data_IF_820351560697
#
_entry.id   IF_820351560697
#
_cell.length_a   1.000
_cell.length_b   1.000
_cell.length_c   1.000
_cell.angle_alpha   90.00
_cell.angle_beta   90.00
_cell.angle_gamma   90.00
#
_symmetry.space_group_name_H-M   'P 1'
#
loop_
_entity.id
_entity.type
_entity.pdbx_description
1 polymer ?
#
# COMPACT_ATOMS: atom_id res chain seq x y z
N UNK A 1 75.16 -27.61 -58.83
CA UNK A 1 74.27 -26.54 -59.83
C UNK A 1 73.13 -27.86 -59.29
N UNK A 2 72.03 -27.55 -59.33
CA UNK A 2 70.48 -28.17 -59.34
C UNK A 2 70.34 -28.87 -57.49
N UNK A 3 69.59 -28.59 -56.72
CA UNK A 3 68.35 -28.29 -56.33
C UNK A 3 67.44 -29.69 -56.60
N UNK A 4 66.77 -30.57 -55.44
CA UNK A 4 66.03 -30.22 -55.05
C UNK A 4 65.99 -31.36 -53.50
N UNK A 5 65.09 -30.67 -52.76
CA UNK A 5 64.37 -31.25 -51.36
C UNK A 5 63.29 -31.26 -51.94
N UNK A 6 62.44 -32.53 -51.36
CA UNK A 6 61.65 -32.98 -50.89
C UNK A 6 61.57 -33.43 -49.33
N UNK A 7 60.50 -32.92 -48.19
CA UNK A 7 59.74 -33.09 -47.17
C UNK A 7 58.54 -32.92 -47.24
N UNK A 8 57.64 -34.02 -46.87
CA UNK A 8 56.33 -33.34 -46.92
C UNK A 8 56.12 -33.78 -45.06
N UNK A 9 55.40 -33.02 -45.18
CA UNK A 9 54.49 -33.94 -43.41
C UNK A 9 54.73 -32.89 -42.36
N UNK A 10 54.12 -31.99 -41.96
CA UNK A 10 52.78 -31.37 -41.49
C UNK A 10 53.46 -31.57 -39.88
N UNK A 11 53.64 -30.63 -39.07
CA UNK A 11 53.40 -30.35 -37.70
C UNK A 11 51.86 -29.11 -37.36
N UNK A 12 51.13 -29.31 -36.78
CA UNK A 12 50.05 -28.57 -36.43
C UNK A 12 50.88 -27.58 -35.40
N UNK A 13 50.33 -25.79 -35.58
CA UNK A 13 50.62 -25.36 -34.82
C UNK A 13 49.48 -24.58 -34.44
N UNK A 14 48.72 -25.27 -33.65
CA UNK A 14 47.37 -24.51 -33.12
C UNK A 14 47.43 -23.42 -32.02
N UNK A 15 46.35 -22.54 -31.36
CA UNK A 15 46.73 -22.10 -30.51
C UNK A 15 47.83 -20.77 -30.06
N UNK A 16 47.64 -19.40 -30.55
CA UNK A 16 47.22 -18.45 -29.65
C UNK A 16 46.55 -17.22 -30.52
N UNK A 17 45.07 -17.33 -30.49
CA UNK A 17 44.05 -16.46 -31.16
C UNK A 17 43.65 -16.58 -29.33
N UNK A 18 44.12 -15.21 -28.80
CA UNK A 18 43.55 -14.93 -27.62
C UNK A 18 42.00 -14.44 -27.87
N UNK A 19 41.40 -15.24 -27.97
CA UNK A 19 40.09 -14.61 -27.66
C UNK A 19 39.45 -13.50 -27.21
N UNK A 20 39.98 -12.51 -27.41
CA UNK A 20 39.35 -11.48 -26.94
C UNK A 20 38.09 -11.22 -27.27
N UNK A 21 37.10 -12.38 -26.43
CA UNK A 21 35.61 -12.09 -25.90
C UNK A 21 35.45 -10.89 -26.55
N UNK A 22 34.40 -10.15 -26.68
CA UNK A 22 34.03 -9.07 -26.72
C UNK A 22 33.63 -9.16 -25.12
N UNK A 23 34.32 -8.31 -24.27
CA UNK A 23 33.46 -8.00 -23.15
C UNK A 23 32.20 -7.35 -23.59
N UNK A 24 31.17 -8.63 -23.13
CA UNK A 24 29.69 -8.23 -23.20
C UNK A 24 29.85 -6.74 -22.29
N UNK A 25 30.12 -5.56 -22.58
CA UNK A 25 29.52 -4.39 -21.69
C UNK A 25 28.11 -4.72 -21.02
N UNK A 26 28.19 -5.36 -20.11
CA UNK A 26 26.81 -5.52 -19.86
C UNK A 26 26.41 -4.28 -19.58
N UNK A 27 24.73 -3.62 -20.53
CA UNK A 27 24.56 -2.27 -20.47
C UNK A 27 23.91 -2.21 -18.99
N UNK A 28 25.05 -1.12 -18.10
CA UNK A 28 24.30 -0.44 -16.88
C UNK A 28 22.94 -0.57 -17.24
N UNK A 29 22.11 -0.57 -16.09
CA UNK A 29 20.87 -0.13 -15.42
C UNK A 29 21.20 1.34 -15.36
N UNK A 30 20.16 2.21 -15.96
CA UNK A 30 19.75 3.90 -15.45
C UNK A 30 19.05 3.88 -14.54
N UNK A 31 19.06 4.64 -13.61
CA UNK A 31 18.09 4.93 -12.54
C UNK A 31 16.68 5.59 -13.13
N UNK A 32 15.90 5.43 -12.69
CA UNK A 32 14.69 6.19 -12.69
C UNK A 32 13.73 5.41 -14.42
N UNK A 33 14.54 4.55 -14.99
CA UNK A 33 14.38 3.77 -16.28
C UNK A 33 13.61 2.49 -15.77
N UNK A 34 12.39 2.37 -16.86
CA UNK A 34 11.90 1.01 -16.80
C UNK A 34 12.25 -0.18 -17.64
N UNK A 35 12.41 -1.26 -16.67
CA UNK A 35 13.37 -2.21 -17.46
C UNK A 35 12.86 -3.57 -16.95
N UNK A 36 12.51 -4.52 -18.01
CA UNK A 36 12.74 -6.03 -17.94
C UNK A 36 13.33 -6.59 -16.64
N UNK A 37 12.45 -7.00 -15.83
CA UNK A 37 13.19 -7.86 -14.84
C UNK A 37 13.94 -8.58 -14.60
N UNK A 38 15.63 -9.08 -14.21
CA UNK A 38 15.81 -10.12 -14.70
C UNK A 38 15.68 -11.87 -14.26
N UNK A 39 15.85 -12.45 -15.68
CA UNK A 39 14.71 -13.69 -16.00
C UNK A 39 16.06 -15.00 -15.12
N UNK A 40 17.37 -14.67 -14.33
CA UNK A 40 17.73 -15.49 -13.47
C UNK A 40 17.73 -14.85 -12.27
N UNK A 41 16.69 -13.74 -12.03
CA UNK A 41 16.56 -13.60 -10.21
C UNK A 41 15.55 -14.95 -9.52
N UNK A 42 16.40 -15.24 -8.42
CA UNK A 42 15.88 -16.34 -7.72
C UNK A 42 14.59 -15.60 -6.77
N UNK A 43 13.25 -15.97 -6.33
CA UNK A 43 13.23 -15.01 -5.10
C UNK A 43 13.53 -15.99 -4.09
N UNK A 44 13.80 -15.05 -3.09
CA UNK A 44 14.22 -15.36 -1.53
C UNK A 44 12.79 -15.88 -1.12
N UNK A 45 13.03 -17.03 0.11
CA UNK A 45 11.82 -17.92 0.05
C UNK A 45 12.05 -17.27 1.64
N UNK A 46 10.45 -17.37 1.39
CA UNK A 46 9.72 -16.59 2.75
C UNK A 46 9.89 -17.32 4.52
N UNK A 47 10.87 -18.43 4.08
CA UNK A 47 11.55 -18.98 5.58
C UNK A 47 13.15 -18.26 5.75
N UNK A 48 13.47 -17.87 4.73
CA UNK A 48 14.76 -17.09 5.14
C UNK A 48 15.00 -15.87 6.32
N UNK A 49 16.11 -16.21 6.72
CA UNK A 49 16.50 -15.35 7.66
C UNK A 49 17.26 -13.89 7.43
N UNK A 50 17.52 -13.72 5.80
CA UNK A 50 17.74 -12.55 4.94
C UNK A 50 16.69 -11.28 4.91
N UNK A 51 15.57 -11.81 5.27
CA UNK A 51 13.71 -10.70 5.87
C UNK A 51 13.47 -10.97 6.38
N UNK A 52 13.02 -9.77 8.08
CA UNK A 52 12.26 -10.03 8.82
C UNK A 52 11.41 -8.54 8.75
N UNK A 53 10.13 -8.84 8.76
CA UNK A 53 9.39 -7.92 9.06
C UNK A 53 8.91 -7.87 10.67
N UNK A 54 8.83 -6.25 10.97
CA UNK A 54 8.54 -5.97 12.15
C UNK A 54 7.53 -5.14 12.09
N UNK A 55 5.74 -5.63 13.06
CA UNK A 55 4.87 -4.55 12.62
C UNK A 55 4.86 -3.30 13.14
N UNK A 56 4.33 -2.48 12.78
CA UNK A 56 4.59 -1.04 13.35
C UNK A 56 3.29 0.04 13.13
N UNK A 57 3.42 1.21 13.66
CA UNK A 57 2.24 2.39 13.14
C UNK A 57 1.78 2.17 13.87
N UNK A 58 -0.15 2.23 14.09
CA UNK A 58 -0.88 2.51 14.61
C UNK A 58 -1.94 1.73 14.10
N UNK A 59 -2.97 1.50 14.65
CA UNK A 59 -4.69 0.91 14.28
C UNK A 59 -5.03 1.66 12.52
N UNK A 60 -5.61 0.85 11.93
CA UNK A 60 -6.68 1.50 10.77
C UNK A 60 -7.74 1.07 10.58
N UNK A 61 -8.33 1.85 10.82
CA UNK A 61 -9.93 2.12 10.12
C UNK A 61 -10.46 2.03 8.93
N UNK A 62 -11.05 0.88 8.08
CA UNK A 62 -10.68 0.76 7.31
C UNK A 62 -12.41 0.50 6.40
N UNK A 63 -12.95 1.46 5.79
CA UNK A 63 -13.63 1.59 5.07
C UNK A 63 -13.76 1.35 3.24
N UNK A 64 -13.94 0.28 3.14
CA UNK A 64 -14.27 0.26 1.55
C UNK A 64 -15.35 -1.00 0.67
N UNK A 65 -16.02 -1.20 1.81
CA UNK A 65 -17.39 -1.68 1.81
C UNK A 65 -18.67 -0.95 2.23
N UNK A 66 -19.54 -0.84 1.87
CA UNK A 66 -19.88 -0.86 0.45
C UNK A 66 -18.59 -0.03 -1.06
N UNK A 67 -18.10 -1.13 -1.62
CA UNK A 67 -17.40 -0.10 -2.28
C UNK A 67 -17.98 1.02 -3.64
N UNK A 68 -19.19 0.33 -4.10
CA UNK A 68 -20.45 1.77 -4.51
C UNK A 68 -21.84 1.68 -3.96
N UNK A 69 -21.77 3.00 -3.31
CA UNK A 69 -22.49 3.51 -3.03
C UNK A 69 -24.01 3.94 -4.16
N UNK A 70 -24.95 2.76 -3.80
CA UNK A 70 -26.32 3.46 -4.22
C UNK A 70 -27.26 3.92 -3.48
N UNK A 71 -28.43 4.83 -4.14
CA UNK A 71 -29.15 5.59 -3.47
C UNK A 71 -29.50 5.14 -1.60
N UNK A 72 -29.99 3.86 -1.96
CA UNK A 72 -30.30 2.82 -0.70
C UNK A 72 -29.23 3.15 0.24
N UNK A 73 -28.52 3.24 -0.21
CA UNK A 73 -27.12 2.95 0.88
C UNK A 73 -26.37 4.52 0.85
N UNK A 74 -26.99 5.56 0.72
CA UNK A 74 -26.91 7.05 1.33
C UNK A 74 -27.59 7.65 2.61
N UNK A 75 -27.10 8.29 3.04
CA UNK A 75 -27.79 8.75 4.23
C UNK A 75 -27.63 7.27 5.32
N UNK A 76 -26.63 6.84 5.42
CA UNK A 76 -26.18 5.77 6.23
C UNK A 76 -24.29 6.06 6.61
N UNK A 77 -24.59 5.48 8.11
CA UNK A 77 -22.98 4.98 7.91
C UNK A 77 -22.68 3.52 7.27
N UNK A 78 -21.34 3.76 6.82
CA UNK A 78 -20.78 2.90 5.86
C UNK A 78 -19.80 1.90 6.59
N UNK A 79 -19.16 2.25 7.72
CA UNK A 79 -18.95 1.64 8.74
C UNK A 79 -18.32 1.98 9.63
N UNK A 80 -18.42 1.65 10.83
CA UNK A 80 -18.29 2.11 12.39
C UNK A 80 -17.41 1.21 13.15
N UNK A 81 -16.58 1.33 14.08
CA UNK A 81 -15.76 1.10 15.18
C UNK A 81 -14.96 1.91 16.20
N UNK A 82 -14.34 1.63 17.05
CA UNK A 82 -13.62 2.55 18.35
C UNK A 82 -12.52 2.34 17.94
N UNK A 83 -11.60 3.36 17.65
CA UNK A 83 -10.50 3.60 18.09
C UNK A 83 -9.80 4.18 19.64
N UNK A 84 -8.72 3.77 19.65
CA UNK A 84 -7.64 4.39 20.88
C UNK A 84 -6.56 5.78 20.44
N UNK A 85 -6.68 6.95 20.87
CA UNK A 85 -5.32 7.52 20.54
C UNK A 85 -4.99 7.95 19.44
N UNK A 86 -4.02 7.37 18.60
CA UNK A 86 -3.43 7.64 16.98
C UNK A 86 -3.87 6.55 16.43
N UNK A 87 -4.48 6.81 14.98
CA UNK A 87 -5.03 5.63 14.31
C UNK A 87 -5.09 6.22 12.43
N UNK A 88 -5.09 5.53 11.61
CA UNK A 88 -5.68 6.24 10.41
C UNK A 88 -6.78 5.83 10.12
N UNK A 89 -7.52 6.70 9.04
CA UNK A 89 -8.54 6.29 8.61
C UNK A 89 -8.16 6.18 7.49
N UNK A 90 -9.05 5.15 6.75
CA UNK A 90 -9.01 4.34 5.05
C UNK A 90 -10.36 4.25 4.84
N UNK A 91 -10.55 5.17 3.53
CA UNK A 91 -11.80 4.93 2.60
C UNK A 91 -11.19 5.19 1.54
N UNK A 92 -12.64 4.23 0.89
CA UNK A 92 -12.50 4.10 -0.43
C UNK A 92 -13.77 3.78 -1.22
N UNK A 93 -14.27 4.50 -1.53
CA UNK A 93 -15.89 4.47 -2.42
C UNK A 93 -16.28 4.92 -4.05
N UNK A 94 -17.22 4.40 -4.66
CA UNK A 94 -17.42 4.87 -5.68
C UNK A 94 -18.95 5.51 -5.38
N UNK A 95 -19.48 6.55 -5.98
CA UNK A 95 -20.56 7.00 -5.84
C UNK A 95 -21.23 6.68 -7.26
N UNK A 96 -22.48 5.73 -6.73
CA UNK A 96 -23.38 5.30 -7.63
C UNK A 96 -25.23 5.37 -7.67
N UNK A 97 -25.08 6.25 -6.81
CA UNK A 97 -26.31 7.28 -6.41
C UNK A 97 -26.41 8.16 -7.31
N UNK A 98 -27.93 8.40 -7.37
CA UNK A 98 -28.66 9.24 -8.33
C UNK A 98 -28.29 10.47 -8.79
N UNK A 99 -27.18 11.35 -6.99
CA UNK A 99 -26.52 12.67 -7.03
C UNK A 99 -25.57 12.83 -6.34
N UNK A 100 -25.13 13.73 -5.58
CA UNK A 100 -23.84 14.21 -5.71
C UNK A 100 -23.96 13.35 -4.12
N UNK A 101 -23.00 12.94 -3.53
CA UNK A 101 -22.39 12.53 -1.85
C UNK A 101 -21.71 13.11 -1.61
N UNK A 102 -21.72 13.52 -0.29
CA UNK A 102 -20.78 14.18 0.78
C UNK A 102 -20.36 12.95 1.45
N UNK A 103 -19.06 13.03 1.74
CA UNK A 103 -18.52 11.77 2.81
C UNK A 103 -17.65 12.30 4.23
N UNK A 104 -18.44 11.79 5.18
CA UNK A 104 -17.53 12.48 6.46
C UNK A 104 -16.92 11.53 7.13
N UNK A 105 -15.96 11.63 7.94
CA UNK A 105 -15.54 11.01 9.09
C UNK A 105 -16.56 12.04 10.48
N UNK A 106 -17.34 11.23 11.10
CA UNK A 106 -18.07 11.38 11.93
C UNK A 106 -16.99 10.89 13.55
N UNK A 107 -16.80 11.56 13.99
CA UNK A 107 -16.15 11.47 15.76
C UNK A 107 -16.82 11.63 16.75
N UNK A 108 -17.54 10.72 17.60
CA UNK A 108 -17.92 10.87 18.82
C UNK A 108 -17.30 10.77 20.08
N UNK A 109 -17.14 11.09 21.04
CA UNK A 109 -16.65 11.11 22.22
C UNK A 109 -17.46 10.11 23.09
N UNK A 110 -16.77 9.33 23.56
CA UNK A 110 -17.87 8.14 24.19
C UNK A 110 -17.78 8.59 25.53
N UNK A 111 -17.04 9.63 26.25
CA UNK A 111 -16.72 9.58 27.73
C UNK A 111 -17.88 10.15 27.90
N UNK A 112 -18.21 9.98 29.34
CA UNK A 112 -19.82 10.62 30.27
C UNK A 112 -18.63 12.51 31.03
N UNK A 113 -17.62 12.36 30.99
CA UNK A 113 -17.13 13.05 31.94
C UNK A 113 -15.60 14.33 30.87
N UNK A 114 -14.81 13.69 30.24
CA UNK A 114 -13.15 13.73 29.76
C UNK A 114 -13.75 14.39 28.34
N UNK A 115 -13.55 15.48 28.28
CA UNK A 115 -13.27 16.23 26.46
C UNK A 115 -12.03 15.33 25.59
N UNK A 116 -12.54 15.05 24.49
CA UNK A 116 -11.22 14.59 23.27
C UNK A 116 -10.95 15.92 22.39
N UNK A 117 -9.55 16.47 22.54
CA UNK A 117 -8.57 17.06 21.42
C UNK A 117 -8.74 15.91 20.23
N UNK A 118 -8.96 17.12 19.02
CA UNK A 118 -8.91 15.87 18.02
C UNK A 118 -7.81 16.61 16.86
N UNK A 119 -6.95 15.61 16.32
CA UNK A 119 -5.60 16.24 15.42
C UNK A 119 -6.01 15.42 14.27
N UNK A 120 -5.76 16.17 13.10
CA UNK A 120 -4.92 15.76 11.55
C UNK A 120 -3.87 15.74 11.58
N UNK A 121 -2.90 14.20 11.47
CA UNK A 121 -1.63 14.47 11.21
C UNK A 121 -1.39 14.32 10.37
N UNK A 122 -1.60 13.56 9.04
CA UNK A 122 -1.21 13.75 7.80
C UNK A 122 -2.33 13.22 7.27
N UNK A 123 -2.68 13.46 5.90
CA UNK A 123 -3.57 12.63 4.73
C UNK A 123 -3.47 12.82 3.48
N UNK A 124 -4.24 11.90 2.34
CA UNK A 124 -4.22 11.84 1.13
C UNK A 124 -5.60 12.37 0.96
N UNK A 125 -5.25 12.85 -0.23
CA UNK A 125 -6.72 12.79 -0.88
C UNK A 125 -6.93 12.29 -2.64
N UNK A 126 -7.66 11.87 -2.89
CA UNK A 126 -7.91 11.41 -4.33
C UNK A 126 -9.12 11.25 -5.26
N UNK A 127 -9.52 12.21 -5.90
CA UNK A 127 -10.85 11.56 -6.48
C UNK A 127 -10.63 11.54 -7.59
N UNK A 128 -11.07 10.68 -8.63
CA UNK A 128 -11.63 10.33 -10.26
C UNK A 128 -12.20 11.25 -11.30
N UNK A 129 -11.56 12.32 -11.23
CA UNK A 129 -12.11 13.26 -12.51
C UNK A 129 -12.81 12.98 -13.35
N UNK A 130 -12.50 11.55 -13.92
CA UNK A 130 -12.85 10.76 -15.24
C UNK A 130 -12.91 9.66 -14.83
N UNK A 131 -14.12 8.96 -15.46
CA UNK A 131 -14.82 7.42 -15.80
C UNK A 131 -14.97 6.84 -14.33
N UNK A 132 -14.77 7.31 -12.97
CA UNK A 132 -14.65 6.57 -11.69
C UNK A 132 -13.89 5.82 -11.52
N UNK A 133 -12.30 5.87 -12.17
CA UNK A 133 -11.32 4.69 -11.67
C UNK A 133 -10.79 5.01 -9.86
N UNK A 134 -12.07 4.49 -9.39
CA UNK A 134 -10.96 4.13 -7.96
C UNK A 134 -9.26 3.77 -7.92
N UNK A 135 -8.87 3.33 -9.12
CA UNK A 135 -7.47 3.19 -9.69
C UNK A 135 -6.62 4.64 -9.32
N UNK A 136 -6.94 5.38 -10.17
CA UNK A 136 -6.72 6.49 -9.98
C UNK A 136 -6.50 7.85 -9.01
N UNK A 137 -7.88 7.50 -8.42
CA UNK A 137 -8.14 8.00 -7.09
C UNK A 137 -7.34 7.08 -5.72
N UNK A 138 -6.92 6.23 -5.65
CA UNK A 138 -5.73 5.57 -4.99
C UNK A 138 -4.98 5.64 -5.09
N UNK A 139 -3.98 6.19 -6.42
CA UNK A 139 -3.04 6.68 -7.12
C UNK A 139 -2.49 8.16 -6.20
N UNK A 140 -3.64 8.84 -6.70
CA UNK A 140 -3.42 10.14 -6.20
C UNK A 140 -3.06 10.88 -4.51
N UNK A 141 -3.95 9.91 -4.10
CA UNK A 141 -4.53 10.15 -2.72
C UNK A 141 -3.37 9.19 -1.38
N UNK A 142 -2.75 7.88 -2.19
CA UNK A 142 -1.40 7.56 -1.88
C UNK A 142 -0.26 8.42 -1.88
N UNK A 143 -0.08 9.33 -3.04
CA UNK A 143 1.00 9.89 -3.40
C UNK A 143 1.07 11.22 -3.01
N UNK A 144 -0.14 11.70 -2.37
CA UNK A 144 -0.12 13.13 -1.73
C UNK A 144 0.02 12.87 -0.10
N UNK A 145 -0.70 11.38 0.72
CA UNK A 145 -0.41 11.38 2.12
C UNK A 145 1.31 10.88 1.84
N UNK A 146 1.34 10.08 1.12
CA UNK A 146 3.21 9.84 1.42
C UNK A 146 4.36 10.84 1.13
N UNK A 147 3.64 12.56 0.62
CA UNK A 147 4.28 13.28 0.64
C UNK A 147 4.38 14.40 1.78
N UNK A 148 3.62 14.11 2.40
CA UNK A 148 3.10 14.96 3.57
C UNK A 148 3.97 14.47 4.85
N UNK A 149 4.24 15.28 6.18
CA UNK A 149 5.24 14.57 6.67
C UNK A 149 4.63 14.91 8.04
N UNK A 150 4.69 13.55 8.73
CA UNK A 150 4.28 13.42 10.34
C UNK A 150 4.62 14.23 11.38
N UNK A 151 3.80 15.39 11.20
CA UNK A 151 4.38 16.59 12.09
C UNK A 151 3.24 16.45 13.20
N UNK A 152 3.50 16.91 14.15
CA UNK A 152 2.22 17.45 15.64
C UNK A 152 0.83 16.92 15.33
N UNK A 153 0.29 17.36 13.91
CA UNK A 153 -1.34 17.31 13.33
C UNK A 153 -1.45 18.98 13.89
N UNK A 154 -2.55 18.95 12.99
CA UNK A 154 -3.29 20.09 12.95
C UNK A 154 -4.40 20.01 13.87
N UNK A 155 -4.34 20.78 14.87
CA UNK A 155 -6.13 20.45 15.62
C UNK A 155 -7.10 20.93 15.10
N UNK A 156 -8.04 20.49 15.34
CA UNK A 156 -9.38 20.27 14.40
C UNK A 156 -10.12 20.33 15.49
N UNK A 157 -10.51 20.35 16.40
CA UNK A 157 -11.73 20.26 17.56
C UNK A 157 -11.17 19.73 18.87
N UNK A 158 -12.15 20.12 20.03
CA UNK A 158 -12.67 19.68 21.27
C UNK A 158 -13.47 19.30 21.09
N UNK A 159 -13.95 17.95 21.48
CA UNK A 159 -14.68 17.04 21.39
C UNK A 159 -15.45 17.14 22.74
N UNK A 160 -16.58 17.90 23.23
CA UNK A 160 -17.20 17.60 25.06
C UNK A 160 -17.80 16.21 25.30
N UNK A 161 -17.86 15.98 26.25
CA UNK A 161 -18.63 14.49 26.54
C UNK A 161 -19.35 14.31 26.01
N UNK A 162 -19.76 13.05 25.50
CA UNK A 162 -20.93 12.51 24.82
C UNK A 162 -21.21 13.18 23.43
N UNK A 163 -20.41 14.24 23.04
CA UNK A 163 -20.77 14.83 21.69
C UNK A 163 -19.90 14.55 20.80
N UNK A 164 -20.03 14.37 19.32
CA UNK A 164 -19.14 14.20 17.94
C UNK A 164 -18.91 15.82 17.06
N UNK A 165 -18.04 15.14 16.37
CA UNK A 165 -17.25 16.01 15.57
C UNK A 165 -17.75 15.24 13.91
N UNK A 166 -17.56 16.53 13.26
CA UNK A 166 -17.86 16.17 11.91
C UNK A 166 -16.54 16.68 11.15
N UNK A 167 -15.92 15.67 10.27
CA UNK A 167 -15.09 16.02 9.27
C UNK A 167 -15.10 15.56 8.37
N UNK A 168 -15.65 17.04 7.32
CA UNK A 168 -15.60 16.45 5.79
C UNK A 168 -14.71 16.06 4.69
N UNK A 169 -14.42 14.89 4.20
CA UNK A 169 -13.33 14.84 3.46
C UNK A 169 -13.71 14.43 2.42
N UNK A 170 -14.89 14.37 1.59
CA UNK A 170 -15.07 14.90 0.30
C UNK A 170 -14.67 16.26 0.34
N UNK A 171 -14.39 17.17 -0.97
CA UNK A 171 -14.22 18.44 -1.06
C UNK A 171 -16.22 18.83 -1.25
N UNK A 172 -16.48 20.64 -0.78
CA UNK A 172 -17.33 20.83 -0.59
C UNK A 172 -18.54 20.86 -1.92
N UNK A 173 -18.35 20.16 -2.58
CA UNK A 173 -19.00 19.96 -3.79
C UNK A 173 -19.73 18.38 -4.17
N UNK A 174 -19.53 17.23 -3.01
CA UNK A 174 -19.32 16.02 -2.76
C UNK A 174 -18.76 15.97 -3.65
N UNK A 175 -18.78 14.24 -3.85
CA UNK A 175 -18.39 13.03 -4.93
C UNK A 175 -19.61 13.36 -6.43
N UNK A 176 -19.64 13.08 -7.42
CA UNK A 176 -20.69 13.10 -8.69
C UNK A 176 -21.04 11.73 -8.31
N UNK A 177 -21.86 11.70 -9.46
CA UNK A 177 -22.28 10.21 -9.99
C UNK A 177 -21.42 9.45 -10.83
N UNK A 178 -20.79 8.70 -10.61
CA UNK A 178 -19.99 7.38 -11.34
C UNK A 178 -18.42 8.04 -11.16
N UNK A 179 -17.96 8.78 -9.77
CA UNK A 179 -16.99 8.82 -9.73
C UNK A 179 -16.26 8.43 -8.33
N UNK A 180 -15.19 7.96 -7.85
CA UNK A 180 -14.49 7.48 -6.90
C UNK A 180 -14.20 8.27 -6.16
N UNK A 181 -13.88 8.25 -4.72
CA UNK A 181 -12.96 8.84 -3.90
C UNK A 181 -11.95 8.13 -3.28
N UNK A 182 -10.74 8.48 -2.82
CA UNK A 182 -10.51 7.38 -2.02
C UNK A 182 -9.87 8.71 -1.01
N UNK A 183 -9.85 8.40 0.08
CA UNK A 183 -8.96 8.71 1.39
C UNK A 183 -8.45 8.44 2.62
N UNK A 184 -6.93 9.36 3.14
CA UNK A 184 -6.57 8.41 3.99
C UNK A 184 -5.97 9.20 4.67
N UNK A 185 -5.80 9.36 6.16
CA UNK A 185 -5.21 10.15 7.10
C UNK A 185 -5.43 9.52 8.29
N UNK A 186 -4.07 10.04 9.09
CA UNK A 186 -3.89 9.44 10.11
C UNK A 186 -4.56 10.87 11.46
N UNK A 187 -4.97 10.32 12.45
CA UNK A 187 -5.73 11.20 13.15
C UNK A 187 -4.72 11.17 14.78
N UNK A 188 -5.14 12.11 15.14
CA UNK A 188 -4.93 11.60 16.77
C UNK A 188 -6.03 12.08 17.86
N UNK A 189 -6.51 11.27 18.44
CA UNK A 189 -7.65 11.75 19.65
C UNK A 189 -6.62 11.62 20.75
N UNK A 190 -6.61 12.81 21.64
CA UNK A 190 -6.46 12.64 23.01
C UNK A 190 -6.98 13.67 23.92
N UNK A 191 -7.10 13.38 25.29
CA UNK A 191 -7.49 13.65 26.30
C UNK A 191 -7.08 15.15 26.19
N UNK A 192 -8.20 16.13 26.60
CA UNK A 192 -8.20 17.43 26.62
C UNK A 192 -6.98 17.74 27.88
N UNK A 193 -7.30 17.57 28.82
CA UNK A 193 -6.93 17.39 30.10
C UNK A 193 -5.12 17.29 30.58
N UNK A 194 -5.12 15.32 30.01
CA UNK A 194 -3.48 14.90 30.23
C UNK A 194 -3.04 14.62 28.60
N UNK A 195 -3.54 15.40 27.94
CA UNK A 195 -2.65 14.70 26.69
C UNK A 195 -2.77 13.15 26.48
N UNK A 196 -2.73 11.95 27.08
CA UNK A 196 -2.72 10.80 26.90
C UNK A 196 -3.81 10.53 25.97
N UNK A 197 -3.59 9.47 25.79
CA UNK A 197 -4.96 8.40 24.03
C UNK A 197 -5.73 8.51 24.91
N UNK A 198 -6.98 9.28 24.16
CA UNK A 198 -8.74 8.75 24.20
C UNK A 198 -9.45 7.93 23.56
N UNK A 199 -10.66 7.54 23.80
CA UNK A 199 -11.13 6.52 23.01
C UNK A 199 -12.21 7.30 22.48
N UNK A 200 -12.20 7.17 20.85
CA UNK A 200 -13.29 7.72 20.17
C UNK A 200 -13.81 6.89 19.14
N UNK A 201 -15.29 6.78 19.04
CA UNK A 201 -16.19 6.42 17.78
C UNK A 201 -15.95 6.91 16.96
N UNK A 202 -15.50 6.12 15.77
CA UNK A 202 -16.03 6.49 14.20
C UNK A 202 -16.82 5.95 13.06
N UNK A 203 -17.22 6.76 12.73
CA UNK A 203 -18.55 6.35 11.44
C UNK A 203 -17.73 7.32 10.57
N UNK A 204 -17.73 6.45 9.22
CA UNK A 204 -17.37 6.75 7.88
C UNK A 204 -19.14 7.04 7.35
N UNK A 205 -19.10 8.05 6.88
CA UNK A 205 -20.74 8.18 6.74
C UNK A 205 -20.99 9.02 5.33
N UNK A 206 -21.62 8.87 4.11
CA UNK A 206 -22.18 8.81 3.11
C UNK A 206 -23.71 9.52 3.40
N UNK A 207 -23.78 11.04 2.66
CA UNK A 207 -24.83 11.51 2.81
C UNK A 207 -25.09 12.37 1.52
N UNK A 208 -26.50 12.63 0.92
CA UNK A 208 -26.97 14.07 0.17
C UNK A 208 -27.85 15.13 0.31
N UNK A 209 -27.76 15.06 1.90
CA UNK A 209 -28.15 15.86 2.88
C UNK A 209 -27.63 17.06 3.55
N UNK A 210 -26.46 16.82 3.88
CA UNK A 210 -25.66 17.63 4.27
C UNK A 210 -25.10 17.24 5.91
N UNK A 211 -24.62 18.35 6.25
CA UNK A 211 -24.73 17.53 8.00
C UNK A 211 -25.31 17.61 9.04
N UNK A 212 -26.63 17.72 8.27
CA UNK A 212 -28.24 18.15 9.84
C UNK A 212 -27.98 16.92 10.69
N UNK A 213 -28.10 15.65 9.73
CA UNK A 213 -28.09 14.15 10.25
C UNK A 213 -27.43 13.43 10.59
N UNK A 214 -25.68 13.94 10.58
CA UNK A 214 -24.69 12.99 10.78
C UNK A 214 -24.77 11.93 12.39
N UNK A 215 -25.20 13.08 13.01
CA UNK A 215 -25.24 12.26 14.46
C UNK A 215 -26.53 11.06 14.38
N UNK A 216 -27.06 11.41 14.20
CA UNK A 216 -28.37 10.43 13.98
C UNK A 216 -28.14 9.05 13.22
N UNK A 217 -27.17 9.11 11.75
CA UNK A 217 -26.83 8.13 11.12
C UNK A 217 -25.49 7.43 11.81
N UNK A 218 -24.77 8.27 12.59
CA UNK A 218 -23.68 7.56 13.52
C UNK A 218 -24.05 7.04 14.26
N UNK A 219 -25.44 7.02 15.41
CA UNK A 219 -26.20 6.51 15.86
C UNK A 219 -27.02 5.29 16.26
N UNK A 220 -27.29 5.10 14.66
CA UNK A 220 -28.28 3.61 14.09
C UNK A 220 -27.61 2.27 14.64
N UNK A 221 -28.49 1.30 14.86
CA UNK A 221 -27.99 0.44 15.15
C UNK A 221 -27.32 -0.85 14.50
N UNK A 222 -27.65 -0.82 13.08
CA UNK A 222 -26.79 -1.37 11.94
C UNK A 222 -26.17 -0.25 11.12
N UNK A 223 -25.75 -0.89 10.67
CA UNK A 223 -24.60 -0.03 9.42
C UNK A 223 -25.58 -0.82 8.06
N UNK A 224 -24.57 0.00 7.06
CA UNK A 224 -24.88 0.11 5.46
C UNK A 224 -24.98 -1.02 5.06
N UNK A 225 -25.55 -2.08 4.48
CA UNK A 225 -25.11 -3.16 4.05
C UNK A 225 -23.94 -2.95 2.53
N UNK A 226 -23.10 -3.93 2.99
CA UNK A 226 -21.68 -3.93 1.57
C UNK A 226 -22.43 -4.63 0.46
N UNK A 227 -21.68 -4.18 -0.90
CA UNK A 227 -22.07 -4.89 -2.31
C UNK A 227 -21.98 -6.11 -2.23
N UNK A 228 -21.82 -7.43 -1.54
CA UNK A 228 -21.68 -8.59 -1.52
C UNK A 228 -22.89 -9.00 -2.32
N UNK A 229 -22.35 -9.60 -3.54
CA UNK A 229 -22.98 -10.93 -3.82
C UNK A 229 -22.33 -11.85 -4.17
N UNK A 230 -22.70 -13.49 -4.44
CA UNK A 230 -22.28 -14.58 -4.27
C UNK A 230 -21.25 -14.42 -5.73
N UNK A 231 -20.80 -13.87 -6.91
CA UNK A 231 -20.29 -12.98 -7.93
C UNK A 231 -18.92 -12.60 -7.39
N UNK A 232 -18.88 -11.69 -6.36
CA UNK A 232 -17.98 -10.51 -5.72
C UNK A 232 -17.38 -10.79 -4.73
N UNK A 233 -18.18 -10.91 -4.07
CA UNK A 233 -18.37 -11.69 -2.28
C UNK A 233 -17.57 -10.15 -1.70
N UNK A 234 -18.13 -9.51 -2.24
CA UNK A 234 -17.04 -8.26 -1.53
C UNK A 234 -17.03 -7.83 -0.27
N UNK A 235 -16.25 -8.18 0.67
CA UNK A 235 -16.06 -7.29 2.42
C UNK A 235 -14.83 -7.15 2.40
N UNK A 236 -14.41 -5.65 2.50
CA UNK A 236 -13.24 -4.90 2.94
C UNK A 236 -13.67 -3.80 3.79
N UNK A 237 -14.06 -3.74 4.41
CA UNK A 237 -14.39 -3.29 5.57
C UNK A 237 -13.97 -3.44 7.29
N UNK A 238 -13.21 -3.55 7.84
CA UNK A 238 -12.54 -3.76 9.43
C UNK A 238 -11.48 -2.38 10.10
N UNK A 239 -11.24 -3.31 10.83
CA UNK A 239 -9.44 -2.75 11.41
C UNK A 239 -8.33 -4.18 11.56
N UNK A 240 -7.61 -3.08 11.17
CA UNK A 240 -6.01 -3.87 11.44
C UNK A 240 -5.41 -3.05 12.34
N UNK A 241 -4.61 -3.71 13.16
CA UNK A 241 -3.99 -3.48 14.73
C UNK A 241 -2.92 -2.41 14.54
N UNK A 242 -2.30 -2.26 12.81
CA UNK A 242 -0.85 -1.75 12.59
C UNK A 242 -0.99 -1.31 10.80
N UNK A 243 -0.75 -0.06 11.09
CA UNK A 243 -0.64 0.74 10.06
C UNK A 243 0.73 0.51 9.01
N UNK A 244 1.82 0.07 9.18
CA UNK A 244 3.38 -0.21 8.60
C UNK A 244 3.87 -0.86 9.20
N UNK A 245 5.12 -1.39 8.29
CA UNK A 245 6.07 -2.45 8.38
C UNK A 245 7.24 -2.38 8.54
N UNK A 246 8.14 -2.20 9.11
CA UNK A 246 9.77 -1.84 8.96
C UNK A 246 10.12 -3.21 8.63
N UNK A 247 11.19 -3.47 7.57
CA UNK A 247 11.78 -4.72 7.22
C UNK A 247 13.21 -4.45 6.88
N UNK A 248 13.87 -5.66 7.20
CA UNK A 248 15.34 -5.39 7.46
C UNK A 248 15.47 -6.63 6.67
N UNK A 249 16.47 -6.38 5.08
CA UNK A 249 16.85 -7.06 3.59
C UNK A 249 18.33 -7.27 3.82
N UNK A 250 19.00 -8.08 3.92
CA UNK A 250 20.09 -8.48 4.38
C UNK A 250 20.54 -9.39 2.81
N UNK A 251 20.92 -9.46 2.47
CA UNK A 251 21.03 -9.85 0.49
C UNK A 251 22.25 -10.28 0.36
N UNK A 252 22.50 -11.56 -0.26
CA UNK A 252 24.28 -11.35 -0.63
C UNK A 252 23.72 -11.63 -2.26
N UNK A 253 24.26 -11.42 -3.21
CA UNK A 253 24.52 -11.78 -4.39
C UNK A 253 25.74 -12.18 -5.33
N UNK A 254 25.82 -13.62 -5.46
CA UNK A 254 26.97 -14.29 -5.92
C UNK A 254 27.14 -14.44 -7.53
N UNK A 255 28.14 -15.15 -7.76
CA UNK A 255 28.09 -15.05 -9.37
C UNK A 255 27.49 -16.29 -9.50
N UNK A 256 27.25 -17.34 -8.90
CA UNK A 256 25.57 -18.36 -9.11
C UNK A 256 24.48 -17.72 -8.94
N UNK A 257 24.02 -16.77 -7.99
CA UNK A 257 22.89 -16.20 -8.21
C UNK A 257 23.14 -14.60 -8.00
N UNK A 258 23.48 -14.30 -8.79
CA UNK A 258 23.56 -12.71 -9.45
C UNK A 258 22.33 -11.57 -9.30
N UNK A 259 21.31 -12.33 -9.01
CA UNK A 259 20.17 -11.70 -9.36
C UNK A 259 19.37 -12.46 -7.92
N UNK A 260 18.36 -11.24 -7.27
CA UNK A 260 17.30 -12.08 -6.36
C UNK A 260 16.15 -11.19 -6.19
N UNK A 261 15.01 -11.71 -6.06
CA UNK A 261 13.92 -10.82 -5.95
C UNK A 261 12.82 -11.33 -4.37
N UNK A 262 12.07 -10.47 -3.82
CA UNK A 262 11.34 -10.28 -3.10
C UNK A 262 9.81 -9.73 -3.47
N UNK A 263 9.00 -10.74 -3.10
CA UNK A 263 7.35 -10.09 -3.47
C UNK A 263 6.57 -9.82 -2.16
N UNK A 264 5.76 -8.66 -2.70
CA UNK A 264 5.28 -7.66 -1.63
C UNK A 264 3.39 -8.50 -2.27
N UNK A 265 3.06 -9.83 -1.25
CA UNK A 265 1.95 -10.73 -2.42
C UNK A 265 0.18 -10.58 -1.13
N UNK A 266 -0.37 -10.97 -1.97
CA UNK A 266 -1.88 -11.07 -1.44
C UNK A 266 -1.96 -12.84 -0.59
N UNK A 267 -1.60 -13.60 -1.60
CA UNK A 267 -1.69 -15.19 -1.24
C UNK A 267 0.10 -15.22 -0.52
N UNK A 268 0.29 -15.42 0.58
CA UNK A 268 1.12 -15.98 1.49
C UNK A 268 2.56 -15.02 1.20
N UNK A 269 3.02 -14.99 2.31
CA UNK A 269 4.50 -13.59 2.57
C UNK A 269 5.28 -14.24 3.59
N UNK A 270 6.15 -13.44 3.56
CA UNK A 270 6.84 -13.03 4.72
C UNK A 270 6.63 -13.14 6.29
N UNK A 271 6.43 -13.96 7.06
CA UNK A 271 6.19 -13.96 8.67
C UNK A 271 6.19 -12.09 9.09
N UNK A 272 5.00 -12.11 9.79
CA UNK A 272 4.29 -10.43 10.24
C UNK A 272 4.62 -9.27 9.01
N UNK A 273 4.55 -9.79 7.81
CA UNK A 273 4.59 -9.19 6.70
C UNK A 273 3.29 -8.66 6.24
N UNK A 274 2.26 -9.36 6.77
CA UNK A 274 0.98 -9.04 6.80
C UNK A 274 -0.14 -9.40 7.96
N UNK A 275 -1.14 -8.83 8.15
CA UNK A 275 -1.99 -9.08 9.12
C UNK A 275 -3.63 -8.91 8.54
N UNK A 276 -4.34 -9.70 9.83
CA UNK A 276 -5.53 -10.01 9.52
C UNK A 276 -6.45 -8.72 9.63
N UNK A 277 -7.72 -8.58 8.40
CA UNK A 277 -8.60 -7.58 8.86
C UNK A 277 -9.66 -8.18 9.75
N UNK A 278 -10.12 -7.37 10.68
CA UNK A 278 -11.37 -8.17 11.70
C UNK A 278 -12.25 -7.01 11.35
N UNK A 279 -13.54 -7.61 11.81
CA UNK A 279 -14.48 -6.85 11.46
C UNK A 279 -15.75 -7.09 13.03
N UNK A 280 -16.07 -5.60 13.22
CA UNK A 280 -17.45 -6.26 14.25
C UNK A 280 -18.64 -6.48 13.70
N UNK A 281 -18.91 -6.08 12.16
CA UNK A 281 -20.36 -5.84 11.27
C UNK A 281 -20.35 -7.46 10.75
N UNK A 282 -21.26 -7.60 10.55
CA UNK A 282 -21.31 -8.83 9.00
C UNK A 282 -21.87 -7.72 7.88
N UNK A 283 -22.18 -8.52 7.19
CA UNK A 283 -21.95 -7.79 5.32
C UNK A 283 -23.64 -7.43 5.72
N UNK A 284 -24.63 -7.80 5.97
CA UNK A 284 -26.12 -7.26 6.10
C UNK A 284 -25.68 -5.91 6.96
N UNK A 285 -25.15 -5.57 7.52
CA UNK A 285 -24.81 -4.30 8.55
C UNK A 285 -24.96 -4.56 9.64
N UNK A 286 -25.17 -5.80 10.88
CA UNK A 286 -25.38 -6.51 11.45
C UNK A 286 -24.55 -6.24 12.92
N UNK A 287 -24.42 -5.81 14.15
CA UNK A 287 -23.24 -6.09 15.27
C UNK A 287 -22.78 -7.73 14.82
N UNK A 288 -21.92 -7.97 15.55
CA UNK A 288 -21.26 -8.83 15.24
C UNK A 288 -20.17 -8.90 16.20
N UNK A 289 -19.43 -10.45 17.06
CA UNK A 289 -18.29 -10.57 17.78
C UNK A 289 -17.12 -10.02 17.17
N UNK A 290 -15.80 -9.45 17.24
CA UNK A 290 -15.12 -9.03 16.33
C UNK A 290 -14.46 -10.51 15.67
N UNK A 291 -14.60 -10.31 14.44
CA UNK A 291 -14.28 -11.96 13.50
C UNK A 291 -13.08 -11.56 12.55
N UNK A 292 -12.24 -12.13 11.72
CA UNK A 292 -11.61 -11.77 10.76
C UNK A 292 -12.68 -11.70 9.54
N UNK A 293 -12.19 -10.73 8.69
CA UNK A 293 -13.21 -10.56 7.70
C UNK A 293 -12.52 -11.55 6.42
N UNK A 294 -13.70 -12.23 5.87
CA UNK A 294 -13.41 -13.14 4.31
C UNK A 294 -14.32 -12.66 3.31
N UNK A 295 -13.15 -12.84 2.37
CA UNK A 295 -13.85 -12.68 0.59
C UNK A 295 -13.55 -14.04 -0.34
N UNK A 296 -14.50 -14.99 -0.89
CA UNK A 296 -14.33 -16.11 -1.67
C UNK A 296 -14.22 -17.15 -0.16
N UNK A 297 -14.29 -17.40 0.63
CA UNK A 297 -13.55 -18.08 1.39
C UNK A 297 -12.24 -18.10 2.13
N UNK A 298 -11.81 -17.32 2.09
CA UNK A 298 -10.01 -16.35 2.28
C UNK A 298 -10.15 -15.54 3.16
N UNK A 299 -9.61 -15.49 4.28
CA UNK A 299 -9.25 -14.67 5.72
C UNK A 299 -8.47 -13.77 4.90
N UNK A 300 -8.91 -12.59 5.18
CA UNK A 300 -8.31 -11.30 4.59
C UNK A 300 -7.35 -10.43 5.39
N UNK A 301 -5.88 -10.44 4.47
CA UNK A 301 -5.00 -9.96 4.99
C UNK A 301 -4.68 -8.83 4.09
N UNK A 302 -3.97 -7.91 5.08
CA UNK A 302 -3.69 -6.18 4.41
C UNK A 302 -2.44 -6.48 3.75
N UNK A 303 -2.35 -6.17 2.75
CA UNK A 303 -1.07 -5.24 2.31
C UNK A 303 -1.21 -4.56 1.56
N UNK A 304 -2.49 -3.73 0.85
CA UNK A 304 -2.89 -2.49 0.63
C UNK A 304 -3.33 -1.62 1.73
N UNK A 305 -3.49 -0.29 1.68
CA UNK A 305 -2.99 0.55 2.70
C UNK A 305 -1.92 1.32 3.95
N UNK A 306 -0.87 -0.14 4.11
CA UNK A 306 0.33 -0.46 4.73
C UNK A 306 1.34 0.37 4.28
N UNK A 307 2.01 0.97 5.36
CA UNK A 307 3.07 1.79 5.19
C UNK A 307 4.50 0.56 5.06
N UNK A 308 5.63 0.40 4.35
CA UNK A 308 6.74 -0.06 4.35
C UNK A 308 7.73 0.44 4.40
N UNK A 309 8.64 0.90 5.29
CA UNK A 309 10.24 0.86 5.14
C UNK A 309 11.21 -0.61 5.46
N UNK A 310 11.91 -0.41 4.79
CA UNK A 310 12.69 -1.51 4.00
C UNK A 310 14.14 -0.58 4.13
N UNK A 311 14.85 -1.38 5.24
CA UNK A 311 16.54 -0.97 5.60
C UNK A 311 17.18 -1.83 4.77
N UNK A 312 18.09 -2.10 3.52
CA UNK A 312 18.31 -3.05 2.40
C UNK A 312 19.54 -2.88 2.65
N UNK A 313 20.16 -3.89 2.97
CA UNK A 313 21.89 -4.13 2.84
C UNK A 313 22.25 -5.41 1.73
N UNK A 314 22.92 -4.95 0.87
CA UNK A 314 23.07 -5.79 -0.17
C UNK A 314 24.65 -6.21 -0.30
N UNK A 315 24.58 -7.46 0.15
CA UNK A 315 26.51 -7.76 -0.32
C UNK A 315 27.02 -8.53 -1.30
N UNK A 316 27.79 -7.73 -2.34
CA UNK A 316 28.01 -8.20 -3.42
C UNK A 316 29.03 -8.77 -3.91
N UNK A 317 28.99 -9.89 -4.09
CA UNK A 317 30.02 -11.00 -4.40
C UNK A 317 30.06 -11.71 -5.48
N UNK A 318 29.21 -10.90 -6.74
CA UNK A 318 28.93 -12.00 -8.07
C UNK A 318 30.40 -11.69 -8.87
N UNK A 319 31.12 -10.70 -8.64
CA UNK A 319 32.52 -10.03 -9.31
C UNK A 319 31.99 -8.97 -10.48
N UNK A 320 30.75 -8.70 -10.98
CA UNK A 320 30.14 -7.81 -11.33
C UNK A 320 30.31 -6.41 -10.56
N UNK A 321 30.32 -5.39 -11.15
CA UNK A 321 31.00 -3.84 -10.29
C UNK A 321 30.16 -3.45 -9.82
N UNK A 322 28.66 -3.38 -10.25
CA UNK A 322 27.38 -2.72 -9.48
C UNK A 322 25.95 -3.31 -8.99
N UNK A 323 25.45 -2.84 -8.09
CA UNK A 323 24.45 -3.27 -7.73
C UNK A 323 23.17 -2.31 -8.10
N UNK A 324 22.05 -3.06 -8.36
CA UNK A 324 20.65 -2.16 -8.92
C UNK A 324 19.60 -2.81 -7.99
N UNK A 325 18.45 -1.97 -7.93
CA UNK A 325 17.13 -2.14 -7.15
C UNK A 325 16.21 -2.01 -8.29
N UNK A 326 15.64 -3.26 -8.50
CA UNK A 326 13.97 -2.52 -9.24
C UNK A 326 12.73 -2.85 -8.49
N UNK A 327 12.25 -2.00 -9.05
CA UNK A 327 10.27 -1.93 -8.01
C UNK A 327 9.36 -2.29 -9.07
N UNK A 328 8.13 -2.94 -9.39
CA UNK A 328 7.37 -3.23 -10.10
C UNK A 328 6.64 -4.28 -9.98
N UNK A 329 6.25 -4.56 -11.01
CA UNK A 329 5.12 -6.52 -10.93
C UNK A 329 5.42 -7.05 -11.99
N UNK A 330 5.68 -8.23 -11.20
CA UNK A 330 6.05 -9.54 -12.50
C UNK A 330 4.93 -9.65 -13.12
N UNK A 331 3.75 -9.67 -12.66
CA UNK A 331 2.74 -10.76 -13.33
C UNK A 331 1.56 -10.14 -13.52
N UNK A 332 1.53 -8.66 -13.42
CA UNK A 332 0.04 -7.63 -14.03
C UNK A 332 0.98 -5.91 -14.55
N UNK A 333 0.25 -5.63 -15.19
CA UNK A 333 0.67 -3.84 -15.15
C UNK A 333 0.15 -3.01 -13.46
N UNK A 334 1.31 -2.55 -12.99
CA UNK A 334 0.85 -1.89 -11.27
C UNK A 334 1.26 -0.31 -11.76
N UNK A 335 0.70 0.17 -10.67
CA UNK A 335 1.08 1.85 -9.60
C UNK A 335 2.01 1.47 -8.97
N UNK A 336 3.44 1.75 -8.67
CA UNK A 336 3.97 1.74 -7.83
C UNK A 336 4.11 3.34 -6.94
N UNK A 337 4.50 3.29 -5.74
CA UNK A 337 4.53 4.68 -4.87
C UNK A 337 6.08 4.23 -3.74
N UNK A 338 7.05 5.13 -4.41
CA UNK A 338 8.19 5.05 -3.24
C UNK A 338 9.03 5.89 -3.25
N UNK A 339 9.38 6.16 -2.22
CA UNK A 339 10.54 7.17 -1.90
C UNK A 339 12.02 6.64 -0.79
N UNK A 340 12.93 6.58 -1.81
CA UNK A 340 14.70 7.03 -1.51
C UNK A 340 15.17 8.46 -1.33
N UNK A 341 14.35 9.52 -1.18
CA UNK A 341 14.61 11.20 -0.96
C UNK A 341 12.68 11.74 -1.29
N UNK A 342 12.49 11.76 -2.45
CA UNK A 342 11.25 12.36 -3.01
C UNK A 342 10.68 11.41 -3.11
N UNK A 343 8.98 11.54 -3.15
CA UNK A 343 7.92 10.24 -3.72
C UNK A 343 7.67 10.36 -4.78
N UNK A 344 8.43 9.20 -5.78
CA UNK A 344 7.68 8.80 -7.13
C UNK A 344 6.67 7.96 -7.12
N UNK A 345 5.60 8.22 -8.10
CA UNK A 345 4.41 7.65 -8.62
C UNK A 345 4.57 6.75 -9.99
N UNK A 346 4.75 5.97 -10.61
CA UNK A 346 5.14 5.33 -11.73
C UNK A 346 4.14 4.26 -12.35
N UNK A 347 3.08 3.97 -13.32
CA UNK A 347 2.74 3.07 -13.52
C UNK A 347 3.95 2.27 -14.59
N UNK A 348 4.05 1.21 -13.78
CA UNK A 348 4.69 -0.13 -14.34
C UNK A 348 3.88 -1.10 -15.60
N UNK A 349 4.89 -1.38 -16.80
CA UNK A 349 4.08 -2.37 -17.22
C UNK A 349 4.52 -3.92 -16.82
N UNK A 350 3.60 -5.02 -17.11
CA UNK A 350 3.74 -6.45 -16.41
C UNK A 350 5.26 -7.13 -16.96
N UNK A 351 5.86 -7.48 -15.96
CA UNK A 351 7.22 -8.16 -16.30
C UNK A 351 8.21 -6.91 -15.93
N UNK A 352 8.13 -5.89 -15.83
CA UNK A 352 9.13 -4.77 -15.32
C UNK A 352 8.93 -4.11 -14.27
N UNK A 353 10.63 -3.58 -14.00
CA UNK A 353 10.74 -2.55 -12.68
C UNK A 353 11.17 -1.09 -13.19
N UNK A 354 10.54 -0.58 -12.62
CA UNK A 354 11.86 0.66 -12.26
C UNK A 354 13.46 0.46 -11.56
N UNK A 355 14.25 1.22 -12.34
CA UNK A 355 15.32 0.70 -11.17
C UNK A 355 15.25 2.21 -10.32
N UNK A 356 15.23 1.47 -9.40
CA UNK A 356 15.21 2.51 -7.96
C UNK A 356 16.00 2.85 -7.37
N UNK A 357 17.63 2.51 -7.28
CA UNK A 357 18.34 2.71 -6.48
C UNK A 357 19.81 1.75 -7.12
N UNK A 358 20.72 2.47 -7.12
CA UNK A 358 22.19 1.76 -7.22
C UNK A 358 23.29 1.58 -6.16
N UNK A 359 23.09 2.20 -4.89
CA UNK A 359 23.32 1.82 -3.70
C UNK A 359 23.26 0.55 -2.81
N UNK A 360 24.15 -0.27 -2.47
CA UNK A 360 24.20 -1.81 -1.78
C UNK A 360 23.31 -1.34 -0.59
N UNK A 361 23.52 0.05 0.48
CA UNK A 361 22.48 0.41 1.61
C UNK A 361 22.12 1.68 1.51
N UNK A 362 20.38 1.23 2.15
CA UNK A 362 19.46 1.90 1.49
C UNK A 362 18.31 1.80 2.24
N UNK A 363 18.11 3.51 2.95
CA UNK A 363 16.37 2.60 3.18
C UNK A 363 15.18 3.36 1.94
N UNK A 364 14.21 2.53 1.86
CA UNK A 364 12.74 2.85 0.83
C UNK A 364 11.56 2.50 1.54
N UNK A 365 11.20 3.66 1.48
CA UNK A 365 9.64 3.83 1.98
C UNK A 365 8.81 3.37 0.79
N UNK A 366 7.63 2.81 0.81
CA UNK A 366 6.54 2.07 -0.01
C UNK A 366 5.25 2.28 0.31
N UNK A 367 4.12 2.28 -0.03
CA UNK A 367 3.00 2.26 -0.33
C UNK A 367 2.35 1.26 -0.83
N UNK A 368 1.84 -0.01 -1.06
CA UNK A 368 1.02 -0.55 -1.58
C UNK A 368 -0.61 0.27 -1.86
N UNK A 369 -0.83 0.91 -3.00
CA UNK A 369 -1.86 1.46 -2.94
C UNK A 369 -3.09 0.72 -3.01
N UNK A 370 -4.14 1.03 -2.66
CA UNK A 370 -5.73 0.60 -2.89
C UNK A 370 -6.03 0.10 -3.85
N UNK A 371 -6.67 -1.29 -4.25
CA UNK A 371 -7.02 -1.78 -5.80
C UNK A 371 -5.98 -1.47 -6.74
N UNK A 372 -4.38 -2.19 -6.24
CA UNK A 372 -3.33 -2.32 -7.27
C UNK A 372 -3.39 -3.64 -7.16
N UNK A 373 -2.86 -4.31 -8.60
CA UNK A 373 -2.42 -5.70 -8.40
C UNK A 373 -1.26 -6.09 -7.90
N UNK A 374 -1.52 -7.30 -7.43
CA UNK A 374 -0.37 -8.20 -6.62
C UNK A 374 0.34 -9.13 -7.11
N UNK A 375 1.43 -9.46 -6.86
CA UNK A 375 2.60 -9.10 -6.30
C UNK A 375 3.34 -8.16 -6.42
N UNK A 376 3.67 -7.06 -6.27
CA UNK A 376 4.68 -6.60 -6.44
C UNK A 376 5.97 -7.12 -6.19
N UNK A 377 7.07 -6.69 -6.60
CA UNK A 377 8.38 -7.07 -6.64
C UNK A 377 9.54 -6.13 -6.33
N UNK A 378 10.23 -6.22 -5.68
CA UNK A 378 11.92 -6.05 -5.13
C UNK A 378 13.05 -6.83 -5.79
N UNK A 379 13.22 -6.29 -7.04
CA UNK A 379 14.58 -6.90 -7.67
C UNK A 379 15.67 -6.71 -7.20
N UNK A 380 16.66 -7.06 -6.99
CA UNK A 380 18.32 -6.59 -6.68
C UNK A 380 18.80 -7.93 -7.59
N UNK A 381 20.03 -6.80 -8.09
CA UNK A 381 20.51 -7.09 -9.61
C UNK A 381 22.13 -6.86 -9.81
N UNK A 382 23.29 -7.75 -9.99
CA UNK A 382 24.78 -6.99 -9.65
C UNK A 382 24.92 -7.33 -11.54
N UNK A 383 25.56 -6.07 -11.98
CA UNK A 383 25.92 -5.89 -12.99
C UNK A 383 26.73 -5.05 -13.52
#
# INVERSE_FOLDING_TARGET
>A
MRKRFINTASLFLMICAVLLLPGNAFAAYSLGTETPFPASSAKEPYTSGNVTFFKTGHPVFVSNAPESIYDHQANKTLYRDTMNGTFRFWSSHRNMASGNLSFFLYIKNPSATDSVNLYLIKDGYGDSNAGGDVTKAASTATTSFMNKSAGSGTYLATIAPGQGYAYEYSAAAGIANQKAIVYMADFRAADATTGSDALVKISDISTNTGTANLAAYADTPTISRTNYNTKTNDDYRGLLQHSGRTADVNLTLTSASPAKTITQSDDGGYMNEQETLMSTWDIDGNPQNQTPVSFNGKIRVAYWCTDYTYNINITNSSGLPNVYTLYGSRTSGAFINYKIGTVTNRHVDKGNGIVINDASAYTLHTMVQPSNNLPLSLDFAAQ
#
